data_IF_267203514663
#
_entry.id   IF_267203514663
#
_cell.length_a   1.000
_cell.length_b   1.000
_cell.length_c   1.000
_cell.angle_alpha   90.00
_cell.angle_beta   90.00
_cell.angle_gamma   90.00
#
_symmetry.space_group_name_H-M   'P 1'
#
loop_
_entity.id
_entity.type
_entity.pdbx_description
1 polymer ?
#
# COMPACT_ATOMS: atom_id res chain seq x y z
N UNK A 1 -87.24 -20.37 -15.40
CA UNK A 1 -86.63 -19.29 -16.99
C UNK A 1 -85.23 -19.70 -16.99
N UNK A 2 -84.72 -20.56 -17.62
CA UNK A 2 -82.83 -20.59 -17.52
C UNK A 2 -82.20 -19.42 -18.56
N UNK A 3 -81.85 -18.70 -18.51
CA UNK A 3 -81.07 -17.86 -19.62
C UNK A 3 -79.78 -18.28 -19.44
N UNK A 4 -79.29 -19.38 -20.46
CA UNK A 4 -77.44 -19.16 -20.10
C UNK A 4 -76.83 -18.31 -20.93
N UNK A 5 -75.36 -17.94 -20.17
CA UNK A 5 -74.76 -16.95 -21.22
C UNK A 5 -73.22 -18.25 -20.89
N UNK A 6 -73.15 -18.23 -22.50
CA UNK A 6 -71.86 -19.07 -22.78
C UNK A 6 -70.67 -17.71 -22.84
N UNK A 7 -69.33 -17.97 -21.79
CA UNK A 7 -68.36 -17.29 -21.87
C UNK A 7 -67.54 -18.01 -23.05
N UNK A 8 -66.62 -17.47 -24.07
CA UNK A 8 -65.87 -17.54 -24.59
C UNK A 8 -64.82 -17.27 -24.35
N UNK A 9 -63.81 -18.57 -24.34
CA UNK A 9 -62.50 -18.28 -23.18
C UNK A 9 -61.47 -17.71 -24.53
N UNK A 10 -61.07 -16.69 -24.95
CA UNK A 10 -59.77 -16.23 -25.50
C UNK A 10 -58.21 -16.52 -24.94
N UNK A 11 -57.44 -17.28 -26.10
CA UNK A 11 -56.28 -17.11 -25.71
C UNK A 11 -55.39 -16.48 -25.98
N UNK A 12 -55.15 -15.72 -25.57
CA UNK A 12 -54.28 -15.13 -26.31
C UNK A 12 -53.13 -14.92 -24.88
N UNK A 13 -51.76 -14.71 -25.32
CA UNK A 13 -50.80 -14.17 -24.72
C UNK A 13 -49.74 -14.79 -23.60
N UNK A 14 -49.16 -16.29 -23.67
CA UNK A 14 -47.66 -16.30 -23.40
C UNK A 14 -46.76 -16.14 -23.88
N UNK A 15 -46.34 -14.97 -23.93
CA UNK A 15 -44.95 -14.14 -24.76
C UNK A 15 -44.25 -13.79 -23.70
N UNK A 16 -42.87 -14.50 -23.17
CA UNK A 16 -41.70 -13.54 -23.34
C UNK A 16 -41.69 -12.65 -21.99
N UNK A 17 -41.22 -13.39 -20.65
CA UNK A 17 -40.70 -12.97 -19.86
C UNK A 17 -38.96 -13.96 -19.71
N UNK A 18 -38.06 -14.27 -20.47
CA UNK A 18 -37.33 -14.52 -20.62
C UNK A 18 -35.97 -13.85 -20.88
N UNK A 19 -35.66 -12.80 -20.61
CA UNK A 19 -34.80 -11.92 -21.05
C UNK A 19 -33.77 -11.26 -19.57
N UNK A 20 -32.62 -11.42 -19.41
CA UNK A 20 -31.94 -10.60 -18.62
C UNK A 20 -31.08 -11.31 -17.32
N UNK A 21 -30.63 -12.42 -17.08
CA UNK A 21 -29.97 -12.99 -16.02
C UNK A 21 -28.46 -13.01 -16.73
N UNK A 22 -28.38 -12.14 -17.64
CA UNK A 22 -26.59 -12.06 -17.79
C UNK A 22 -25.92 -11.23 -17.06
N UNK A 23 -24.80 -11.90 -16.32
CA UNK A 23 -23.49 -11.67 -16.04
C UNK A 23 -23.21 -10.23 -14.81
N UNK A 24 -23.01 -10.66 -13.84
CA UNK A 24 -21.80 -9.95 -13.00
C UNK A 24 -21.51 -11.52 -12.26
N UNK A 25 -20.75 -11.76 -13.10
CA UNK A 25 -19.57 -12.43 -12.34
C UNK A 25 -18.45 -12.55 -13.29
N UNK A 26 -18.04 -11.32 -13.23
CA UNK A 26 -16.60 -10.80 -13.37
C UNK A 26 -15.85 -10.75 -12.31
N UNK A 27 -15.29 -11.61 -11.80
CA UNK A 27 -14.52 -11.91 -10.54
C UNK A 27 -13.50 -11.31 -11.44
N UNK A 28 -12.60 -10.28 -11.44
CA UNK A 28 -12.11 -9.78 -11.81
C UNK A 28 -10.07 -10.32 -11.21
N UNK A 29 -9.68 -11.57 -12.43
CA UNK A 29 -8.32 -11.76 -12.19
C UNK A 29 -7.84 -11.09 -13.05
N UNK A 30 -6.76 -10.04 -12.00
CA UNK A 30 -6.05 -9.42 -12.85
C UNK A 30 -5.40 -9.61 -13.79
N UNK A 31 -5.23 -9.23 -15.13
CA UNK A 31 -4.46 -10.15 -16.09
C UNK A 31 -2.98 -9.75 -15.73
N UNK A 32 -2.31 -11.03 -16.07
CA UNK A 32 -1.04 -11.10 -15.82
C UNK A 32 -0.03 -10.04 -17.03
N UNK A 33 0.94 -9.25 -15.71
CA UNK A 33 1.44 -8.28 -16.36
C UNK A 33 2.34 -8.16 -17.31
N UNK A 34 2.18 -7.53 -18.38
CA UNK A 34 2.94 -7.24 -19.74
C UNK A 34 3.95 -6.41 -19.39
N UNK A 35 4.17 -6.15 -17.93
CA UNK A 35 5.04 -4.85 -17.48
C UNK A 35 6.27 -5.99 -16.71
N UNK A 36 7.19 -5.74 -16.41
CA UNK A 36 8.26 -6.11 -15.15
C UNK A 36 9.01 -5.04 -14.65
N UNK A 37 9.45 -5.52 -13.40
CA UNK A 37 10.87 -4.50 -12.70
C UNK A 37 11.80 -5.14 -12.47
N UNK A 38 12.67 -4.91 -13.37
CA UNK A 38 13.89 -5.17 -14.50
C UNK A 38 15.12 -4.63 -12.98
N UNK A 39 16.00 -5.67 -11.94
CA UNK A 39 16.43 -4.66 -11.39
C UNK A 39 17.77 -4.14 -12.00
N UNK A 40 18.03 -3.11 -11.45
CA UNK A 40 19.33 -1.92 -12.00
C UNK A 40 20.34 -1.84 -10.84
N UNK A 41 19.88 -1.59 -9.80
CA UNK A 41 20.95 -1.46 -8.92
C UNK A 41 20.49 -2.54 -7.43
N UNK A 42 21.50 -2.41 -6.99
CA UNK A 42 21.19 -3.51 -5.23
C UNK A 42 22.29 -3.02 -4.25
N UNK A 43 21.87 -2.74 -3.30
CA UNK A 43 22.94 -2.03 -2.30
C UNK A 43 22.36 -3.00 -1.22
N UNK A 44 23.80 -2.96 0.01
CA UNK A 44 23.75 -3.69 1.20
C UNK A 44 23.21 -2.27 2.28
N UNK A 45 22.22 -2.83 3.01
CA UNK A 45 21.66 -1.25 4.12
C UNK A 45 20.81 -2.48 4.92
N UNK A 46 21.33 -2.38 6.25
CA UNK A 46 21.45 -3.13 7.46
C UNK A 46 19.77 -2.80 8.28
N UNK A 47 19.51 -1.33 8.08
CA UNK A 47 18.22 -1.13 8.25
C UNK A 47 17.12 -1.67 7.08
N UNK A 48 17.26 -2.14 6.17
CA UNK A 48 16.46 -2.31 5.23
C UNK A 48 15.42 -3.57 5.48
N UNK A 49 14.55 -3.29 6.53
CA UNK A 49 13.59 -4.69 7.20
C UNK A 49 12.46 -3.91 7.31
N UNK A 50 11.93 -2.59 6.75
CA UNK A 50 10.96 -2.15 7.00
C UNK A 50 9.77 -1.43 5.82
N UNK A 51 10.99 -0.61 5.13
CA UNK A 51 10.74 0.42 4.04
C UNK A 51 12.13 0.50 3.48
N UNK A 52 11.69 1.60 1.98
CA UNK A 52 12.85 2.68 1.83
C UNK A 52 12.08 4.09 1.21
N UNK A 53 13.26 5.34 1.72
CA UNK A 53 12.15 6.37 0.63
C UNK A 53 13.22 6.91 -0.30
N UNK A 54 13.28 7.81 -0.98
CA UNK A 54 14.33 7.84 -1.98
C UNK A 54 13.99 9.58 -2.08
N UNK A 55 15.06 10.22 -2.14
CA UNK A 55 15.22 11.80 -2.81
C UNK A 55 16.49 11.69 -4.21
N UNK A 56 16.52 12.66 -4.83
CA UNK A 56 17.24 12.74 -5.55
C UNK A 56 18.88 12.38 -5.84
N UNK A 57 19.23 12.11 -4.17
CA UNK A 57 20.54 11.86 -4.19
C UNK A 57 20.57 10.81 -3.64
N UNK A 58 20.02 10.53 -2.45
CA UNK A 58 19.99 9.30 -1.38
C UNK A 58 18.58 7.93 -1.34
N UNK A 59 19.16 7.15 -0.91
CA UNK A 59 17.51 6.21 -0.71
C UNK A 59 17.66 6.04 1.13
N UNK A 60 16.73 5.54 1.90
CA UNK A 60 16.98 6.20 3.11
C UNK A 60 15.83 4.44 3.19
N UNK A 61 16.74 3.59 3.88
CA UNK A 61 16.26 2.50 4.58
C UNK A 61 15.97 2.14 6.00
N UNK A 62 14.83 1.73 6.24
CA UNK A 62 13.87 1.98 7.45
C UNK A 62 13.53 0.72 8.02
N UNK A 63 14.22 0.35 9.52
CA UNK A 63 13.62 -0.28 10.24
C UNK A 63 13.02 -0.19 11.54
N UNK A 64 12.32 -0.90 12.14
CA UNK A 64 11.27 -0.58 13.49
C UNK A 64 11.73 0.72 14.02
N UNK A 65 13.24 1.08 14.28
CA UNK A 65 13.98 1.90 15.35
C UNK A 65 14.82 2.62 14.71
N UNK A 66 14.72 2.79 13.30
CA UNK A 66 15.74 2.96 12.81
C UNK A 66 16.03 3.44 11.21
N UNK A 67 16.71 4.44 10.84
CA UNK A 67 16.99 5.03 9.43
C UNK A 67 18.11 5.27 8.86
N UNK A 68 18.69 4.29 8.24
CA UNK A 68 19.74 4.95 7.15
C UNK A 68 20.03 5.22 6.18
N UNK A 69 21.00 6.10 6.04
CA UNK A 69 20.85 7.49 4.63
C UNK A 69 21.67 6.80 3.79
N UNK A 70 21.90 6.79 2.69
CA UNK A 70 22.51 6.08 1.42
C UNK A 70 22.86 6.81 0.65
N UNK A 71 23.90 7.29 0.00
CA UNK A 71 24.31 7.77 -1.53
C UNK A 71 24.06 6.40 -2.38
N UNK A 72 23.19 7.20 -3.52
CA UNK A 72 22.33 6.66 -4.49
C UNK A 72 23.29 5.97 -5.57
N UNK A 73 24.62 6.36 -5.74
CA UNK A 73 25.91 6.17 -6.91
C UNK A 73 26.78 5.51 -6.67
N UNK A 74 26.75 5.48 -5.07
CA UNK A 74 28.01 4.33 -4.33
C UNK A 74 27.11 3.33 -3.34
N UNK A 75 26.36 3.71 -3.11
CA UNK A 75 25.49 2.54 -1.40
C UNK A 75 26.54 2.74 -0.16
N UNK A 76 27.25 3.85 -0.21
CA UNK A 76 27.79 3.96 1.22
C UNK A 76 26.38 4.77 1.67
N UNK A 77 26.61 4.29 3.19
CA UNK A 77 25.79 5.00 4.48
C UNK A 77 26.56 6.34 4.53
N UNK A 78 25.90 7.58 4.41
CA UNK A 78 25.86 8.31 4.95
C UNK A 78 25.82 9.37 6.10
N UNK A 79 24.33 8.67 6.16
CA UNK A 79 24.40 9.01 7.96
C UNK A 79 23.21 7.93 8.05
N UNK A 80 22.86 8.00 9.91
CA UNK A 80 21.95 7.26 10.53
C UNK A 80 21.56 7.93 11.46
N UNK A 81 20.34 7.44 11.79
CA UNK A 81 19.73 7.28 12.89
C UNK A 81 18.91 6.59 14.22
N UNK A 82 19.05 6.30 14.98
CA UNK A 82 18.89 5.09 15.62
C UNK A 82 17.81 5.71 16.95
N UNK A 83 16.38 5.54 17.48
CA UNK A 83 15.63 5.82 18.38
C UNK A 83 16.33 4.91 19.68
N UNK A 84 15.95 5.42 20.73
CA UNK A 84 16.66 4.69 21.84
C UNK A 84 15.44 3.43 22.25
N UNK A 85 16.39 2.26 22.76
CA UNK A 85 15.43 1.16 23.01
C UNK A 85 14.01 1.21 23.38
N UNK A 86 14.24 1.88 24.73
CA UNK A 86 13.07 2.25 25.70
C UNK A 86 12.37 3.63 25.14
N UNK A 87 12.67 4.13 23.75
CA UNK A 87 11.63 5.62 23.68
C UNK A 87 10.67 5.26 22.79
N UNK A 88 9.86 6.15 22.50
CA UNK A 88 8.52 6.24 21.70
C UNK A 88 8.38 5.72 20.63
N UNK A 89 9.13 5.64 20.29
CA UNK A 89 9.45 4.98 18.37
C UNK A 89 10.12 3.61 18.54
N UNK A 90 9.00 2.81 18.16
CA UNK A 90 8.79 1.10 18.39
C UNK A 90 8.94 0.15 17.13
N UNK A 91 7.98 0.78 15.94
CA UNK A 91 7.98 0.30 14.77
C UNK A 91 7.37 1.37 13.61
N UNK A 92 8.68 1.90 13.03
CA UNK A 92 8.60 2.77 11.60
C UNK A 92 8.53 1.46 10.93
N UNK A 93 7.87 1.90 10.00
CA UNK A 93 7.61 0.90 8.84
C UNK A 93 8.35 1.98 7.12
N UNK A 94 7.57 2.49 6.60
CA UNK A 94 7.79 3.34 5.07
C UNK A 94 8.05 4.54 5.32
N UNK A 95 8.06 5.84 4.54
CA UNK A 95 7.95 6.98 4.25
C UNK A 95 8.51 7.84 2.77
N UNK A 96 8.10 8.87 2.91
CA UNK A 96 8.42 9.46 1.59
C UNK A 96 9.27 10.61 1.59
N UNK A 97 10.17 11.45 0.86
CA UNK A 97 10.83 12.77 0.87
C UNK A 97 9.85 13.62 0.59
N UNK A 98 9.55 14.60 0.96
CA UNK A 98 9.01 16.06 0.71
C UNK A 98 9.53 16.95 1.44
N UNK A 99 9.84 17.92 0.60
CA UNK A 99 10.45 19.47 0.44
C UNK A 99 11.85 19.01 1.68
N UNK A 100 12.83 18.08 1.56
CA UNK A 100 13.77 17.86 2.20
C UNK A 100 13.22 17.13 3.87
N UNK A 101 12.07 17.03 3.80
CA UNK A 101 11.74 16.30 5.17
C UNK A 101 11.72 14.82 4.55
N UNK A 102 11.70 13.76 5.79
CA UNK A 102 11.44 11.92 5.36
C UNK A 102 10.16 12.27 6.72
N UNK A 103 8.94 11.78 6.05
CA UNK A 103 7.79 11.65 6.90
C UNK A 103 7.82 10.02 6.73
N UNK A 104 7.58 9.54 8.23
CA UNK A 104 8.05 8.21 8.25
C UNK A 104 6.50 7.60 9.10
N UNK A 105 5.94 6.88 8.51
CA UNK A 105 4.93 6.06 8.88
C UNK A 105 5.39 5.24 10.37
N UNK A 106 4.55 5.29 11.32
CA UNK A 106 4.67 4.55 12.44
C UNK A 106 3.77 4.07 13.37
N UNK A 107 3.60 3.01 13.38
CA UNK A 107 2.90 2.70 14.96
C UNK A 107 3.28 1.55 15.88
N UNK A 108 2.59 1.22 16.84
CA UNK A 108 2.74 0.73 17.98
C UNK A 108 2.77 -1.24 18.22
N UNK A 109 2.82 -1.43 16.30
CA UNK A 109 2.72 -2.84 16.40
C UNK A 109 3.63 -3.62 16.90
N UNK A 110 3.48 -4.66 17.42
CA UNK A 110 1.75 -5.73 17.74
C UNK A 110 1.41 -5.64 18.37
N UNK A 111 1.68 -3.95 19.51
CA UNK A 111 0.22 -3.88 20.59
C UNK A 111 -0.97 -3.26 20.56
N UNK A 112 -1.74 -3.70 21.37
CA UNK A 112 -3.11 -3.46 21.05
C UNK A 112 -3.75 -2.63 22.24
N UNK A 113 -4.48 -1.44 21.90
CA UNK A 113 -5.04 -1.12 20.58
C UNK A 113 -3.52 -0.74 19.70
N UNK A 114 -4.18 -0.80 18.41
CA UNK A 114 -3.03 -0.23 17.41
C UNK A 114 -3.18 1.48 17.21
N UNK A 115 -2.16 2.04 17.63
CA UNK A 115 -1.98 3.42 17.30
C UNK A 115 -0.93 3.80 16.21
N UNK A 116 -1.42 5.04 15.65
CA UNK A 116 -0.46 5.18 14.54
C UNK A 116 -0.07 6.80 14.51
N UNK A 117 1.14 7.17 14.03
CA UNK A 117 1.83 8.45 14.02
C UNK A 117 2.32 8.68 12.62
N UNK A 118 2.70 9.67 12.17
CA UNK A 118 3.77 10.24 11.42
C UNK A 118 4.81 11.25 12.33
N UNK A 119 5.89 10.39 11.59
CA UNK A 119 6.91 10.58 12.35
C UNK A 119 8.06 11.41 11.34
N UNK A 120 8.65 12.83 11.29
CA UNK A 120 8.91 13.51 10.51
C UNK A 120 10.11 14.07 10.86
N UNK A 121 11.77 14.15 10.38
CA UNK A 121 12.63 13.82 9.95
C UNK A 121 12.99 14.97 9.20
N UNK A 122 14.40 16.26 9.47
CA UNK A 122 15.00 16.43 8.67
C UNK A 122 15.85 15.79 7.70
N UNK A 123 15.65 15.52 6.39
CA UNK A 123 15.92 14.51 5.62
C UNK A 123 17.76 14.84 5.44
N UNK A 124 18.43 15.70 5.66
CA UNK A 124 19.72 15.84 5.31
C UNK A 124 20.45 15.67 6.79
N UNK A 125 19.69 15.84 7.95
CA UNK A 125 20.29 15.74 9.61
C UNK A 125 20.03 14.00 9.96
N UNK A 126 19.04 13.81 9.72
CA UNK A 126 17.89 12.72 10.39
C UNK A 126 17.21 13.36 11.65
N UNK A 127 17.79 14.40 11.76
CA UNK A 127 16.77 15.11 13.45
C UNK A 127 15.40 14.96 13.00
N UNK A 128 14.73 14.04 14.40
CA UNK A 128 13.43 14.36 14.68
C UNK A 128 13.13 15.62 14.40
N UNK A 129 11.99 16.20 13.73
CA UNK A 129 11.66 17.83 13.92
C UNK A 129 10.24 17.80 14.09
N UNK A 130 9.15 16.56 14.18
CA UNK A 130 8.03 16.73 14.43
C UNK A 130 6.96 15.44 14.07
N UNK A 131 6.22 15.24 14.86
CA UNK A 131 5.15 14.34 14.95
C UNK A 131 3.40 14.78 14.60
N UNK A 132 2.83 13.98 13.72
CA UNK A 132 1.52 13.80 13.86
C UNK A 132 0.99 12.88 14.64
N UNK A 133 0.00 12.53 15.38
CA UNK A 133 -0.69 11.15 16.08
C UNK A 133 -2.03 11.29 15.32
N UNK A 134 -2.51 9.94 14.99
CA UNK A 134 -3.72 10.07 14.25
C UNK A 134 -4.62 8.95 15.71
N UNK A 135 -3.90 8.50 16.57
CA UNK A 135 -4.67 7.59 17.56
C UNK A 135 -4.86 6.52 17.41
N UNK A 136 -5.70 5.98 17.43
CA UNK A 136 -6.77 4.43 17.55
C UNK A 136 -7.08 4.46 16.29
N UNK A 137 -7.55 5.50 15.99
CA UNK A 137 -8.70 5.54 14.56
C UNK A 137 -9.14 5.11 13.64
N UNK A 138 -7.68 4.52 12.81
CA UNK A 138 -7.80 3.57 11.56
C UNK A 138 -6.72 2.10 11.54
N UNK A 139 -5.83 1.87 12.56
CA UNK A 139 -5.30 0.82 12.59
C UNK A 139 -3.74 1.57 12.39
N UNK A 140 -2.83 0.19 12.24
CA UNK A 140 -1.41 0.45 12.07
C UNK A 140 -0.48 1.40 10.43
N UNK A 141 -0.35 2.31 10.75
CA UNK A 141 0.07 3.22 9.32
C UNK A 141 1.32 2.50 9.24
N UNK A 142 1.27 1.68 7.81
CA UNK A 142 2.22 1.21 6.94
C UNK A 142 3.13 1.90 5.86
N UNK A 143 2.52 3.41 5.26
CA UNK A 143 3.15 4.10 4.52
C UNK A 143 2.32 5.22 4.24
N UNK A 144 3.11 6.51 4.39
CA UNK A 144 2.84 6.97 3.41
C UNK A 144 3.30 8.14 2.19
N UNK A 145 2.48 8.69 1.65
CA UNK A 145 2.82 9.41 0.32
C UNK A 145 2.17 11.08 0.26
N UNK A 146 2.98 11.38 -0.59
CA UNK A 146 2.38 12.75 -1.40
C UNK A 146 2.12 12.77 -2.74
N UNK A 147 1.05 12.86 -3.38
CA UNK A 147 0.64 12.73 -4.53
C UNK A 147 -0.49 13.95 -4.61
N UNK A 148 -0.79 14.22 -5.89
CA UNK A 148 -1.38 15.47 -6.61
C UNK A 148 -1.83 16.88 -5.46
N UNK A 149 -1.43 16.94 -4.79
CA UNK A 149 -1.58 18.02 -3.42
C UNK A 149 -2.44 17.82 -2.40
N UNK A 150 -1.64 16.31 -2.01
CA UNK A 150 -2.70 15.68 -0.81
C UNK A 150 -2.05 14.54 -0.54
N UNK A 151 -2.09 14.81 1.22
CA UNK A 151 -1.49 13.16 1.68
C UNK A 151 -2.20 11.76 1.72
N UNK A 152 -1.65 10.95 1.40
CA UNK A 152 -2.05 9.60 1.31
C UNK A 152 -1.10 8.68 2.52
N UNK A 153 -2.12 7.72 2.65
CA UNK A 153 -1.77 6.74 3.44
C UNK A 153 -2.50 5.92 3.98
N UNK A 154 -1.76 4.37 4.27
CA UNK A 154 -2.55 3.14 4.21
C UNK A 154 -2.24 2.87 5.74
N UNK A 155 -3.89 2.55 6.32
CA UNK A 155 -3.69 2.04 8.14
C UNK A 155 -4.02 0.49 7.39
N UNK A 156 -3.05 -0.35 8.06
CA UNK A 156 -3.11 -2.02 7.66
C UNK A 156 -3.98 -2.16 9.47
N UNK A 157 -5.20 -3.03 8.97
CA UNK A 157 -5.33 -4.37 9.85
C UNK A 157 -4.88 -5.50 9.90
N UNK A 158 -5.22 -6.53 11.10
CA UNK A 158 -4.70 -7.56 10.31
C UNK A 158 -5.75 -8.59 11.19
N UNK A 159 -5.83 -9.82 9.99
CA UNK A 159 -6.44 -11.23 10.80
C UNK A 159 -5.86 -11.88 11.69
N UNK A 160 -4.31 -11.41 12.15
CA UNK A 160 -3.83 -12.28 13.58
C UNK A 160 -3.97 -12.18 14.61
N UNK A 161 -3.56 -13.15 15.24
CA UNK A 161 -3.74 -12.90 16.95
C UNK A 161 -2.38 -12.00 17.02
N UNK A 162 -2.36 -11.27 18.04
CA UNK A 162 -1.55 -10.99 19.15
C UNK A 162 -1.35 -10.74 20.08
N UNK A 163 -0.25 -11.21 20.88
CA UNK A 163 -0.51 -11.01 22.42
C UNK A 163 -1.19 -12.62 22.96
N UNK A 164 -1.45 -11.82 24.02
CA UNK A 164 -2.11 -12.96 25.00
C UNK A 164 -3.68 -13.25 24.19
N UNK A 165 -4.46 -12.51 23.55
CA UNK A 165 -5.85 -12.37 22.85
C UNK A 165 -5.75 -13.55 21.99
N UNK A 166 -6.89 -13.97 22.61
CA UNK A 166 -7.31 -15.47 21.72
C UNK A 166 -8.22 -15.16 20.64
N UNK A 167 -8.52 -13.47 19.97
CA UNK A 167 -8.96 -13.51 18.44
C UNK A 167 -7.98 -12.44 18.60
N UNK A 168 -8.22 -11.82 16.73
CA UNK A 168 -7.88 -10.97 16.18
C UNK A 168 -8.53 -9.45 16.69
N UNK A 169 -7.50 -8.52 16.50
CA UNK A 169 -7.64 -6.82 17.07
C UNK A 169 -8.61 -6.42 16.05
N UNK A 170 -8.41 -6.76 14.92
CA UNK A 170 -8.78 -6.64 13.55
C UNK A 170 -8.93 -7.40 12.61
N UNK A 171 -9.19 -6.96 11.32
CA UNK A 171 -9.36 -7.49 10.30
C UNK A 171 -8.48 -7.14 9.12
N UNK A 172 -7.91 -7.89 8.26
CA UNK A 172 -7.28 -7.17 7.12
C UNK A 172 -7.93 -6.59 6.14
N UNK A 173 -9.02 -7.40 5.78
CA UNK A 173 -10.14 -6.69 5.19
C UNK A 173 -10.63 -5.00 5.39
N UNK A 174 -10.10 -4.33 6.22
CA UNK A 174 -10.48 -3.53 7.18
C UNK A 174 -9.36 -2.27 7.10
N UNK A 175 -8.59 -2.68 5.89
CA UNK A 175 -7.07 -2.21 5.90
C UNK A 175 -7.23 -1.10 4.56
N UNK A 176 -7.33 0.31 5.31
CA UNK A 176 -7.82 1.72 4.43
C UNK A 176 -6.97 2.46 3.81
N UNK A 177 -6.80 2.62 2.65
CA UNK A 177 -6.52 4.00 1.69
C UNK A 177 -6.84 5.20 2.08
N UNK A 178 -5.83 6.19 2.91
CA UNK A 178 -6.77 7.28 2.81
C UNK A 178 -6.12 8.74 2.24
N UNK A 179 -7.09 9.78 2.39
CA UNK A 179 -6.48 10.93 1.31
C UNK A 179 -7.04 11.81 2.43
N UNK A 180 -5.82 12.79 2.29
CA UNK A 180 -5.56 13.64 3.87
C UNK A 180 -5.13 15.03 3.16
N UNK A 181 -6.08 16.33 3.72
CA UNK A 181 -5.44 17.44 3.41
C UNK A 181 -3.86 17.91 4.02
N UNK A 182 -3.37 18.62 3.57
CA UNK A 182 -2.05 19.40 4.40
C UNK A 182 -2.68 19.90 5.80
N UNK A 183 -3.39 19.54 5.95
CA UNK A 183 -3.36 19.79 7.46
C UNK A 183 -4.15 18.54 8.08
N UNK A 184 -3.53 17.34 7.82
CA UNK A 184 -3.90 16.13 8.44
C UNK A 184 -5.34 15.79 8.03
N UNK A 185 -6.19 16.66 7.71
CA UNK A 185 -7.82 16.43 7.81
C UNK A 185 -8.36 15.11 6.75
N UNK A 186 -9.29 14.45 7.09
CA UNK A 186 -9.63 13.20 6.28
C UNK A 186 -10.18 14.21 5.38
N UNK A 187 -10.24 13.68 3.94
CA UNK A 187 -10.90 13.61 2.87
C UNK A 187 -12.16 12.78 2.52
N UNK A 188 -11.04 11.38 2.12
CA UNK A 188 -12.05 10.37 1.39
C UNK A 188 -11.33 8.80 1.96
N UNK A 189 -12.02 7.77 1.74
CA UNK A 189 -11.16 6.53 2.37
C UNK A 189 -11.72 5.48 1.09
N UNK A 190 -10.80 4.75 1.18
CA UNK A 190 -10.89 3.44 0.19
C UNK A 190 -10.40 2.00 0.54
N UNK A 191 -11.51 1.35 0.13
CA UNK A 191 -10.61 -0.16 0.59
C UNK A 191 -10.18 -1.06 -0.28
N UNK A 192 -9.15 -1.61 0.05
CA UNK A 192 -8.30 -3.13 -1.36
C UNK A 192 -9.12 -3.74 -1.62
N UNK A 193 -9.33 -4.12 -2.82
CA UNK A 193 -9.60 -5.33 -3.49
C UNK A 193 -9.88 -6.85 -3.01
N UNK A 194 -10.32 -7.96 -2.89
CA UNK A 194 -10.18 -9.21 -2.23
C UNK A 194 -9.00 -9.82 -2.50
N UNK A 195 -8.89 -9.43 -3.79
CA UNK A 195 -7.73 -9.94 -4.60
C UNK A 195 -6.10 -9.59 -4.24
N UNK A 196 -6.35 -8.61 -3.16
CA UNK A 196 -4.91 -7.84 -3.15
C UNK A 196 -4.95 -8.76 -1.27
N UNK A 197 -6.26 -8.27 -0.92
CA UNK A 197 -6.00 -8.67 0.83
C UNK A 197 -6.00 -10.04 1.09
N UNK A 198 -6.20 -11.34 -0.38
CA UNK A 198 -6.27 -12.17 -0.02
C UNK A 198 -5.04 -12.95 -0.01
N UNK A 199 -3.97 -12.05 -0.63
CA UNK A 199 -2.88 -12.60 -1.39
C UNK A 199 -1.83 -12.03 0.02
N UNK A 200 -2.09 -10.95 1.26
CA UNK A 200 -1.67 -10.49 2.34
C UNK A 200 -1.85 -11.06 3.18
N UNK A 201 -3.10 -11.76 3.96
CA UNK A 201 -3.48 -12.53 4.90
C UNK A 201 -2.45 -13.51 5.43
N UNK A 202 -2.01 -13.51 6.55
CA UNK A 202 -3.44 -13.25 7.75
C UNK A 202 -2.63 -11.71 7.92
N UNK A 203 -1.96 -11.40 7.20
CA UNK A 203 -1.02 -9.49 7.27
C UNK A 203 -2.06 -9.04 6.24
N UNK A 204 -0.89 -7.59 6.00
CA UNK A 204 -1.69 -6.69 5.36
C UNK A 204 -0.81 -5.93 4.60
N UNK A 205 -1.58 -4.95 3.74
CA UNK A 205 -0.87 -3.87 2.71
C UNK A 205 0.70 -3.30 3.59
N UNK A 206 1.79 -3.66 3.14
CA UNK A 206 3.18 -2.93 4.07
C UNK A 206 3.28 -1.80 3.22
N UNK A 207 3.29 -1.71 2.02
CA UNK A 207 4.22 -0.44 1.52
C UNK A 207 3.17 0.08 0.24
N UNK A 208 3.75 1.59 0.21
CA UNK A 208 3.04 1.89 -1.58
C UNK A 208 3.68 3.41 -1.80
N UNK A 209 3.39 3.34 -2.89
CA UNK A 209 3.87 4.83 -3.70
C UNK A 209 3.14 5.04 -4.66
N UNK A 210 2.73 6.58 -4.80
CA UNK A 210 2.47 7.00 -6.50
C UNK A 210 3.43 6.83 -7.68
N UNK A 211 2.33 6.62 -8.25
CA UNK A 211 3.25 6.36 -9.99
C UNK A 211 3.29 7.69 -10.66
N UNK A 212 4.19 7.84 -11.45
CA UNK A 212 4.10 9.09 -12.49
C UNK A 212 2.89 8.88 -13.20
N UNK A 213 2.57 7.56 -13.58
CA UNK A 213 1.36 6.89 -14.24
C UNK A 213 -0.47 7.46 -13.72
N UNK A 214 -0.37 7.69 -12.22
CA UNK A 214 -1.59 7.99 -11.44
C UNK A 214 -1.93 6.75 -10.89
N UNK A 215 -1.35 5.66 -11.39
CA UNK A 215 -1.52 4.32 -10.66
C UNK A 215 -0.86 4.50 -9.42
N UNK A 216 -1.57 4.05 -8.02
CA UNK A 216 -0.80 3.43 -6.99
C UNK A 216 -0.50 2.26 -6.86
N UNK A 217 0.61 2.07 -7.20
CA UNK A 217 1.56 0.82 -6.59
C UNK A 217 1.94 0.41 -5.07
N UNK A 218 1.60 -0.82 -4.84
CA UNK A 218 1.46 -1.25 -3.67
C UNK A 218 1.72 -2.49 -3.40
N UNK A 219 2.79 -3.37 -2.06
CA UNK A 219 3.01 -4.21 -1.87
C UNK A 219 2.39 -4.94 -0.58
N UNK A 220 2.27 -6.33 -0.73
CA UNK A 220 1.97 -6.87 0.93
C UNK A 220 3.12 -7.21 1.58
N UNK A 221 2.73 -8.48 2.22
CA UNK A 221 4.28 -8.26 3.68
C UNK A 221 5.32 -8.98 3.19
N UNK A 222 5.08 -10.55 2.30
CA UNK A 222 5.82 -11.20 2.08
C UNK A 222 6.08 -12.07 0.42
N UNK A 223 5.22 -11.59 -0.10
CA UNK A 223 5.12 -12.14 -1.90
C UNK A 223 6.18 -11.18 -2.64
N UNK A 224 6.80 -11.66 -3.43
CA UNK A 224 7.28 -10.92 -4.34
C UNK A 224 6.87 -10.28 -5.70
N UNK A 225 5.86 -9.12 -4.96
CA UNK A 225 4.90 -8.77 -6.17
C UNK A 225 4.62 -7.17 -5.62
N UNK A 226 4.16 -6.74 -6.69
CA UNK A 226 3.76 -5.16 -6.79
C UNK A 226 2.61 -4.84 -7.17
N UNK A 227 1.35 -4.52 -6.64
CA UNK A 227 -0.15 -4.50 -7.11
C UNK A 227 -0.54 -2.99 -7.65
N UNK A 228 -0.73 -2.50 -9.00
CA UNK A 228 -1.33 -1.55 -9.57
C UNK A 228 -2.54 -1.38 -9.32
N UNK A 229 -3.31 0.00 -8.51
CA UNK A 229 -4.08 0.07 -8.01
C UNK A 229 -4.69 1.27 -8.95
N UNK A 230 -6.00 1.75 -9.23
CA UNK A 230 -6.25 2.90 -8.97
C UNK A 230 -7.50 3.49 -8.38
N UNK A 231 -7.27 4.53 -8.56
CA UNK A 231 -9.27 5.05 -7.31
C UNK A 231 -10.32 4.54 -8.51
N UNK A 232 -11.51 3.94 -7.64
CA UNK A 232 -12.93 3.81 -8.88
C UNK A 232 -13.19 4.99 -9.54
N UNK A 233 -13.87 4.98 -10.29
CA UNK A 233 -14.89 6.04 -11.03
C UNK A 233 -16.31 6.03 -9.84
N UNK A 234 -16.91 5.16 -9.22
CA UNK A 234 -18.02 5.25 -8.23
C UNK A 234 -17.49 4.17 -7.13
N UNK A 235 -18.14 4.39 -6.24
CA UNK A 235 -17.76 3.85 -4.64
C UNK A 235 -16.45 3.94 -4.49
N UNK A 236 -16.07 2.64 -2.93
CA UNK A 236 -14.86 2.74 -2.15
C UNK A 236 -14.13 1.61 -2.19
N UNK A 237 -14.07 0.93 -3.39
CA UNK A 237 -12.89 -0.07 -3.59
C UNK A 237 -12.08 0.19 -4.64
N UNK A 238 -11.13 0.05 -4.55
CA UNK A 238 -9.65 0.74 -5.10
C UNK A 238 -9.74 -0.87 -6.18
N UNK A 239 -9.61 -0.20 -7.70
CA UNK A 239 -9.62 -1.09 -8.71
C UNK A 239 -8.20 -1.93 -9.07
N UNK A 240 -7.78 -3.26 -8.88
CA UNK A 240 -6.86 -3.98 -9.21
C UNK A 240 -6.45 -3.68 -10.76
N UNK A 241 -5.34 -3.12 -11.21
CA UNK A 241 -5.06 -3.14 -12.64
C UNK A 241 -4.12 -4.24 -12.96
N UNK A 242 -3.09 -4.54 -12.43
CA UNK A 242 -2.48 -5.44 -12.64
C UNK A 242 -1.50 -5.60 -11.33
N UNK A 243 -0.69 -7.31 -11.50
CA UNK A 243 0.16 -7.74 -10.64
C UNK A 243 1.43 -7.73 -11.41
N UNK A 244 2.69 -7.22 -10.65
CA UNK A 244 4.06 -6.95 -11.24
C UNK A 244 4.80 -7.90 -10.43
N UNK A 245 5.39 -8.49 -10.83
CA UNK A 245 6.90 -9.75 -10.25
C UNK A 245 7.39 -8.33 -9.57
N UNK A 246 8.37 -8.42 -8.71
CA UNK A 246 9.55 -7.52 -8.25
C UNK A 246 10.37 -7.92 -6.94
N UNK A 247 11.86 -8.42 -7.23
CA UNK A 247 12.63 -9.20 -6.36
C UNK A 247 12.84 -8.80 -4.95
N UNK A 248 11.69 -8.61 -4.63
CA UNK A 248 11.86 -8.04 -3.09
C UNK A 248 10.61 -8.74 -2.41
N UNK A 249 10.49 -8.32 -0.84
CA UNK A 249 9.77 -9.10 0.09
C UNK A 249 8.83 -8.53 0.50
N UNK A 250 7.86 -7.71 -0.45
CA UNK A 250 7.16 -7.01 0.02
C UNK A 250 7.64 -6.05 1.11
N UNK A 251 6.72 -5.38 1.77
CA UNK A 251 7.21 -4.27 2.56
C UNK A 251 7.01 -2.96 2.28
N UNK A 252 7.76 -1.53 2.51
CA UNK A 252 7.85 -0.03 1.91
C UNK A 252 8.49 -0.45 0.64
N UNK A 253 8.13 0.62 -0.22
CA UNK A 253 8.84 0.83 -1.25
C UNK A 253 8.74 2.48 -2.02
N UNK A 254 9.43 2.58 -2.82
CA UNK A 254 9.36 4.14 -3.55
C UNK A 254 9.17 4.26 -4.80
N UNK A 255 8.75 5.07 -5.22
CA UNK A 255 9.16 6.12 -6.56
C UNK A 255 10.62 6.69 -6.58
N UNK A 256 11.23 6.81 -7.85
CA UNK A 256 12.07 7.82 -7.86
C UNK A 256 11.50 8.36 -8.45
N UNK A 257 11.38 9.99 -7.97
CA UNK A 257 11.10 11.25 -8.36
C UNK A 257 11.97 11.71 -9.28
N UNK A 258 13.03 11.63 -8.98
CA UNK A 258 14.15 12.41 -10.10
C UNK A 258 14.89 10.99 -11.19
N UNK A 259 14.41 9.73 -11.25
CA UNK A 259 14.82 8.94 -12.13
C UNK A 259 13.36 8.15 -12.53
N UNK A 260 12.75 8.94 -13.67
CA UNK A 260 11.53 8.29 -13.84
C UNK A 260 11.24 7.27 -14.23
N UNK A 261 10.03 5.44 -13.65
CA UNK A 261 10.38 4.75 -14.13
C UNK A 261 11.32 3.90 -13.02
N UNK A 262 11.81 4.39 -11.87
CA UNK A 262 12.77 3.08 -11.07
C UNK A 262 12.12 3.49 -9.78
N UNK A 263 11.48 2.07 -9.38
CA UNK A 263 11.03 1.99 -7.97
C UNK A 263 12.23 0.92 -7.22
N UNK A 264 12.23 1.76 -5.88
CA UNK A 264 13.11 1.15 -4.89
C UNK A 264 12.46 0.03 -3.82
N UNK A 265 12.59 -0.61 -3.50
CA UNK A 265 11.93 -1.70 -2.43
C UNK A 265 12.82 -2.22 -1.71
N UNK A 266 12.91 -3.20 -0.92
CA UNK A 266 13.40 -3.78 0.15
C UNK A 266 13.66 -5.47 -0.33
N UNK A 267 14.85 -6.44 -0.38
CA UNK A 267 14.96 -7.67 0.35
C UNK A 267 14.89 -7.51 1.95
N UNK A 268 14.19 -7.97 2.64
CA UNK A 268 14.41 -7.39 4.03
C UNK A 268 15.38 -9.04 5.03
N UNK A 269 15.15 -10.27 4.23
CA UNK A 269 15.80 -11.38 4.47
C UNK A 269 17.05 -11.05 4.23
N UNK A 270 17.79 -10.28 3.47
CA UNK A 270 19.12 -10.10 2.71
C UNK A 270 19.31 -8.64 3.40
N UNK A 271 18.96 -7.77 3.96
CA UNK A 271 18.94 -6.62 3.98
C UNK A 271 19.42 -5.48 3.44
N UNK A 272 19.11 -5.46 1.89
CA UNK A 272 19.43 -4.89 0.73
C UNK A 272 18.30 -4.10 0.48
N UNK A 273 18.79 -2.81 -0.13
CA UNK A 273 17.81 -1.74 -0.79
C UNK A 273 18.07 -2.42 -2.51
N UNK A 274 16.62 -2.50 -3.17
CA UNK A 274 16.56 -2.97 -4.25
C UNK A 274 16.10 -2.06 -5.85
N UNK A 275 16.82 -1.26 -6.30
CA UNK A 275 16.23 -0.48 -7.65
C UNK A 275 16.19 -1.08 -8.71
N UNK A 276 14.68 -1.23 -9.20
CA UNK A 276 13.92 -1.68 -10.72
C UNK A 276 13.60 -0.47 -11.22
N UNK A 277 13.69 -1.13 -12.59
CA UNK A 277 12.84 -0.32 -13.11
C UNK A 277 11.96 -0.85 -14.22
N UNK A 278 11.03 -0.57 -14.28
CA UNK A 278 9.59 -0.68 -14.83
C UNK A 278 9.59 -0.42 -16.20
N UNK A 279 9.43 -1.88 -16.86
CA UNK A 279 9.45 -1.73 -18.46
C UNK A 279 8.11 -3.07 -19.32
N UNK A 280 8.25 -2.69 -20.44
CA UNK A 280 7.49 -3.86 -20.61
C UNK A 280 7.89 -5.48 -21.29
N UNK A 281 7.67 -6.36 -20.87
CA UNK A 281 8.18 -7.99 -20.59
C UNK A 281 8.80 -7.80 -22.18
N UNK A 282 9.91 -8.68 -22.17
CA UNK A 282 10.78 -8.79 -23.67
C UNK A 282 11.15 -7.38 -24.50
N UNK A 283 11.23 -6.56 -24.25
CA UNK A 283 11.84 -4.90 -24.47
C UNK A 283 13.20 -5.34 -23.68
N UNK A 284 14.00 -4.92 -25.02
CA UNK A 284 15.57 -5.01 -23.98
C UNK A 284 16.17 -3.92 -23.54
#
# INVERSE_FOLDING_TARGET
MAIGFTAVVGMAGRAALAAALIAFAAAGHAAQSTRELAEVARFAAPEARQGVAVDSQHFYAVTDRGIGKYDKKTGAQVAKWEGAKDGPIIHLDSGVIVDGKLYAAHSNYPAEPMTSSIEIYDAATLKAIGTHSFGIMWGSLTWVDRHDGAWWAVFANYSRVFGPSLRPYGNSYWTTLIKFDDKWQWQQGWIFPNSIIRRSEPMSVSGGSWGADGLLYVTGHDHPEVYAVRLPRAGSVLEHVETISFAVEGQGIAWDRSQPGVLYGISRSKAEVVAARIRNKGTP
#
